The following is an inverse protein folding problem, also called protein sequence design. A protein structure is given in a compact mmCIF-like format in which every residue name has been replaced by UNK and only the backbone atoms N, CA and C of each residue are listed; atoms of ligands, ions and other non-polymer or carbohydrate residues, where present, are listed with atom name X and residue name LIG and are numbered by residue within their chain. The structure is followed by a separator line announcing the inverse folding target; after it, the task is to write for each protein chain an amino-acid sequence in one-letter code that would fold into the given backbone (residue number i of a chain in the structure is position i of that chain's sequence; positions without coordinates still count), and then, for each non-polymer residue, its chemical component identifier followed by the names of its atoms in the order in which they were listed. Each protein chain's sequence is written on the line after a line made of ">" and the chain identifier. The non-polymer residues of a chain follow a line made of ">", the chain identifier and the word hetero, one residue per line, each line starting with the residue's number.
data_IF_410297643042
#
_entry.id   IF_410297643042
#
_cell.length_a   1.000
_cell.length_b   1.000
_cell.length_c   1.000
_cell.angle_alpha   90.00
_cell.angle_beta   90.00
_cell.angle_gamma   90.00
#
_symmetry.space_group_name_H-M   'P 1'
#
loop_
_entity.id
_entity.type
_entity.pdbx_description
1 polymer ?
#
# COMPACT_ATOMS: atom_id res chain seq x y z
N UNK A 1 -32.67 10.98 -12.28
CA UNK A 1 -31.46 11.53 -12.23
C UNK A 1 -30.57 11.18 -13.65
N UNK A 2 -30.31 12.76 -14.19
CA UNK A 2 -29.31 12.26 -15.15
C UNK A 2 -27.71 11.81 -14.92
N UNK A 3 -27.36 10.72 -15.47
CA UNK A 3 -25.93 10.08 -15.62
C UNK A 3 -25.19 11.21 -15.77
N UNK A 4 -24.22 11.25 -15.03
CA UNK A 4 -23.07 12.13 -15.52
C UNK A 4 -22.21 11.21 -16.44
N UNK A 5 -22.25 12.21 -17.85
CA UNK A 5 -21.37 11.59 -18.68
C UNK A 5 -20.11 11.74 -18.45
N UNK A 6 -19.26 10.55 -18.32
CA UNK A 6 -17.56 10.75 -18.27
C UNK A 6 -16.88 11.76 -19.09
N UNK A 7 -16.34 12.70 -18.79
CA UNK A 7 -15.85 13.46 -19.98
C UNK A 7 -14.55 13.17 -20.42
N UNK A 8 -13.96 12.37 -19.73
CA UNK A 8 -12.49 11.86 -19.71
C UNK A 8 -12.69 10.58 -20.91
N UNK A 9 -11.94 10.87 -21.69
CA UNK A 9 -11.18 10.26 -23.13
C UNK A 9 -10.01 9.40 -22.13
N UNK A 10 -10.57 8.24 -21.73
CA UNK A 10 -9.77 6.86 -21.75
C UNK A 10 -9.05 6.09 -22.56
N UNK A 11 -9.65 6.49 -23.69
CA UNK A 11 -9.33 6.00 -24.82
C UNK A 11 -7.98 6.43 -25.31
N UNK A 12 -7.72 8.06 -25.09
CA UNK A 12 -6.52 8.45 -25.78
C UNK A 12 -5.68 8.34 -24.38
N UNK A 13 -5.91 7.99 -23.42
CA UNK A 13 -5.29 7.76 -22.24
C UNK A 13 -4.46 6.89 -21.63
N UNK A 14 -5.01 5.55 -22.54
CA UNK A 14 -4.87 4.48 -22.22
C UNK A 14 -3.94 4.49 -23.63
N UNK A 15 -3.70 4.71 -24.54
CA UNK A 15 -2.77 4.98 -25.75
C UNK A 15 -1.80 5.69 -25.88
N UNK A 16 -1.83 6.69 -24.63
CA UNK A 16 -0.04 7.46 -24.84
C UNK A 16 0.68 6.82 -24.05
N UNK A 17 1.75 6.91 -24.77
CA UNK A 17 3.25 6.32 -24.88
C UNK A 17 3.91 6.70 -23.35
N UNK A 18 4.39 6.42 -22.65
CA UNK A 18 5.22 6.66 -21.93
C UNK A 18 6.37 7.91 -21.90
N UNK A 19 6.88 8.20 -22.98
CA UNK A 19 7.51 9.30 -23.23
C UNK A 19 6.69 10.33 -23.32
N UNK A 20 5.44 10.46 -24.01
CA UNK A 20 4.27 11.14 -24.06
C UNK A 20 3.96 12.00 -22.93
N UNK A 21 3.68 10.71 -22.00
CA UNK A 21 3.22 11.42 -20.28
C UNK A 21 4.11 11.93 -19.93
N UNK A 22 5.32 11.39 -20.17
CA UNK A 22 6.73 12.23 -19.41
C UNK A 22 6.70 13.52 -19.88
N UNK A 23 6.78 13.54 -21.09
CA UNK A 23 6.37 15.28 -21.94
C UNK A 23 5.45 16.05 -21.25
N UNK A 24 4.36 15.55 -21.50
CA UNK A 24 3.05 16.42 -20.39
C UNK A 24 3.79 16.30 -19.14
N UNK A 25 3.71 15.89 -18.63
CA UNK A 25 4.28 15.80 -16.86
C UNK A 25 5.38 17.16 -16.74
N UNK A 26 6.33 16.88 -17.63
CA UNK A 26 7.36 17.99 -17.80
C UNK A 26 6.91 19.69 -18.13
N UNK A 27 5.79 19.52 -19.15
CA UNK A 27 5.28 21.07 -18.98
C UNK A 27 4.59 21.16 -18.18
N UNK A 28 3.87 20.23 -17.34
CA UNK A 28 2.90 20.82 -16.56
C UNK A 28 3.88 21.45 -15.33
N UNK A 29 3.66 22.70 -15.23
CA UNK A 29 4.59 23.35 -14.03
C UNK A 29 4.12 22.83 -12.42
N UNK A 30 2.91 22.80 -12.50
CA UNK A 30 2.16 22.32 -10.92
C UNK A 30 2.28 20.54 -10.44
N UNK A 31 2.28 19.85 -11.70
CA UNK A 31 3.07 18.51 -11.73
C UNK A 31 4.18 17.97 -12.30
N UNK A 32 5.35 18.03 -11.90
CA UNK A 32 6.59 17.58 -12.94
C UNK A 32 6.93 16.14 -11.77
N UNK A 33 7.54 15.51 -13.17
CA UNK A 33 8.03 14.28 -12.37
C UNK A 33 9.40 14.57 -11.46
N UNK A 34 9.10 13.84 -10.35
CA UNK A 34 10.16 13.85 -9.02
C UNK A 34 11.38 13.58 -9.99
N UNK A 35 12.75 14.98 -9.34
CA UNK A 35 13.76 14.16 -9.23
C UNK A 35 14.36 12.88 -8.77
N UNK A 36 15.16 12.87 -9.12
CA UNK A 36 16.17 10.73 -8.39
C UNK A 36 16.52 11.30 -7.08
N UNK A 37 16.92 12.81 -6.64
CA UNK A 37 17.54 12.84 -5.69
C UNK A 37 15.57 13.33 -4.78
N UNK A 38 14.82 13.99 -4.97
CA UNK A 38 13.41 13.75 -4.71
C UNK A 38 12.71 12.12 -4.06
N UNK A 39 13.11 11.67 -5.36
CA UNK A 39 12.35 10.01 -5.61
C UNK A 39 13.29 9.58 -4.39
N UNK A 40 14.64 9.84 -4.22
CA UNK A 40 15.79 8.62 -3.22
C UNK A 40 14.95 9.31 -1.76
N UNK A 41 14.74 10.78 -1.47
CA UNK A 41 13.89 11.35 -0.28
C UNK A 41 12.86 10.85 -0.17
N UNK A 42 12.00 10.39 -0.94
CA UNK A 42 10.21 10.00 -0.82
C UNK A 42 9.80 9.54 0.36
N UNK A 43 9.17 9.35 1.11
CA UNK A 43 8.25 8.65 2.10
C UNK A 43 8.66 7.29 1.39
N UNK A 44 8.93 6.08 2.08
CA UNK A 44 8.84 4.98 1.66
C UNK A 44 7.56 4.50 2.34
N UNK A 45 6.48 3.73 1.60
CA UNK A 45 5.49 3.12 2.07
C UNK A 45 5.65 2.07 2.73
N UNK A 46 4.76 2.34 4.62
CA UNK A 46 5.31 1.23 5.26
C UNK A 46 5.20 0.28 4.92
N UNK A 47 5.91 -0.62 5.53
CA UNK A 47 6.52 -2.28 5.14
C UNK A 47 5.03 -3.33 5.82
N UNK A 48 4.23 -2.75 6.26
CA UNK A 48 2.66 -3.34 6.84
C UNK A 48 1.96 -3.44 5.72
N UNK A 49 2.25 -2.48 5.00
CA UNK A 49 0.97 -2.07 3.98
C UNK A 49 1.73 -2.74 2.53
N UNK A 50 2.61 -3.15 2.52
CA UNK A 50 3.62 -3.80 1.40
C UNK A 50 3.12 -4.93 1.43
N UNK A 51 3.10 -5.80 3.06
CA UNK A 51 3.23 -7.33 3.18
C UNK A 51 1.39 -7.71 3.39
N UNK A 52 0.47 -6.59 3.34
CA UNK A 52 -0.61 -6.94 3.69
C UNK A 52 -1.42 -6.84 2.02
N UNK A 53 -0.88 -6.18 1.02
CA UNK A 53 -0.83 -6.02 -0.11
C UNK A 53 -0.74 -7.29 -1.10
N UNK A 54 0.74 -7.13 -1.14
CA UNK A 54 1.33 -8.93 -1.11
C UNK A 54 0.22 -9.96 -0.92
N UNK A 55 -0.16 -9.85 0.39
CA UNK A 55 -1.10 -11.03 0.64
C UNK A 55 -2.46 -10.92 0.08
N UNK A 56 -2.81 -9.76 -0.91
CA UNK A 56 -4.23 -9.80 -1.44
C UNK A 56 -5.41 -9.82 -0.35
N UNK A 57 -4.72 -8.84 0.74
CA UNK A 57 -5.80 -9.09 2.18
C UNK A 57 -6.69 -7.73 2.34
N UNK A 58 -7.66 -7.28 2.65
CA UNK A 58 -7.60 -6.16 3.26
C UNK A 58 -7.57 -5.88 4.33
N UNK A 59 -7.77 -4.48 5.18
CA UNK A 59 -6.98 -4.32 6.21
C UNK A 59 -7.85 -4.98 7.54
N UNK A 60 -9.33 -5.30 7.51
CA UNK A 60 -10.15 -5.98 8.49
C UNK A 60 -9.40 -7.56 7.99
N UNK A 61 -9.47 -8.07 6.88
CA UNK A 61 -8.63 -9.68 6.78
C UNK A 61 -7.26 -9.74 7.11
N UNK A 62 -6.42 -8.72 7.41
CA UNK A 62 -5.08 -9.12 7.90
C UNK A 62 -5.40 -8.64 9.23
N UNK A 63 -6.08 -7.88 9.75
CA UNK A 63 -6.69 -7.63 11.60
C UNK A 63 -6.59 -8.95 11.83
N UNK A 64 -7.73 -9.47 11.22
CA UNK A 64 -8.67 -10.82 11.84
C UNK A 64 -7.42 -11.94 11.63
N UNK A 65 -6.56 -12.03 10.44
CA UNK A 65 -5.80 -13.02 10.75
C UNK A 65 -4.70 -13.37 10.84
N UNK A 66 -4.05 -12.07 12.19
CA UNK A 66 -3.02 -11.58 12.55
C UNK A 66 -3.19 -11.11 13.66
N UNK A 67 -3.99 -11.05 14.48
CA UNK A 67 -4.63 -10.78 15.48
C UNK A 67 -3.98 -9.33 16.19
N UNK A 68 -3.83 -8.30 14.91
CA UNK A 68 -3.41 -6.83 15.65
C UNK A 68 -4.89 -6.05 15.30
N UNK A 69 -4.75 -5.63 16.37
CA UNK A 69 -6.26 -4.73 16.14
C UNK A 69 -6.13 -3.22 14.96
N UNK A 70 -7.53 -3.54 14.57
CA UNK A 70 -7.57 -2.72 13.26
C UNK A 70 -7.07 -1.22 13.15
N UNK A 71 -7.49 -1.01 14.27
CA UNK A 71 -6.81 0.82 14.71
C UNK A 71 -5.48 1.01 14.66
N UNK A 72 -4.69 -0.11 15.31
CA UNK A 72 -3.55 -0.05 15.60
C UNK A 72 -2.58 -0.42 13.81
N UNK A 73 -3.62 -1.28 13.13
CA UNK A 73 -3.03 -1.68 11.69
C UNK A 73 -2.89 -0.55 10.83
N UNK A 74 -4.35 0.50 10.92
CA UNK A 74 -4.54 1.77 9.98
C UNK A 74 -3.57 2.97 10.46
N UNK A 75 -3.20 2.89 11.57
CA UNK A 75 -2.53 4.12 12.61
C UNK A 75 -0.88 3.70 12.46
N UNK A 76 -0.52 2.33 11.93
CA UNK A 76 1.06 2.20 10.99
C UNK A 76 1.02 2.20 9.63
N UNK A 77 -0.38 1.71 8.91
CA UNK A 77 -0.36 1.93 7.66
C UNK A 77 -0.19 3.48 7.26
N UNK A 78 -0.77 4.35 8.02
CA UNK A 78 -0.87 5.69 7.72
C UNK A 78 0.49 6.79 8.00
N UNK A 79 1.05 5.99 8.95
CA UNK A 79 2.40 6.31 9.75
C UNK A 79 2.13 7.45 10.44
N UNK A 80 0.64 7.48 11.50
CA UNK A 80 0.67 7.96 12.46
C UNK A 80 1.09 7.70 13.64
N UNK A 81 1.93 6.01 13.88
CA UNK A 81 2.89 5.52 15.06
C UNK A 81 3.60 4.60 14.03
N UNK A 82 4.37 3.74 14.92
CA UNK A 82 5.24 3.09 14.34
C UNK A 82 4.69 1.69 14.93
N UNK A 83 5.09 0.70 14.44
CA UNK A 83 5.22 -0.84 15.15
C UNK A 83 6.34 -0.49 16.01
N UNK A 84 6.81 -1.54 17.47
CA UNK A 84 7.20 -1.69 18.51
C UNK A 84 8.33 -2.93 18.14
N UNK A 85 9.43 -2.80 18.82
CA UNK A 85 9.98 -4.28 18.42
C UNK A 85 9.19 -5.42 18.29
N UNK A 86 8.85 -6.04 18.98
CA UNK A 86 8.28 -7.45 18.95
C UNK A 86 7.05 -7.22 17.73
N UNK A 87 6.40 -6.33 17.73
CA UNK A 87 5.44 -6.57 16.47
C UNK A 87 6.16 -6.28 15.03
N UNK A 88 7.66 -5.60 15.46
CA UNK A 88 8.39 -5.68 13.61
C UNK A 88 8.85 -6.39 13.47
N UNK A 89 9.59 -7.40 14.50
CA UNK A 89 9.48 -9.19 14.99
C UNK A 89 8.78 -9.81 13.84
N UNK A 90 7.78 -9.81 14.26
CA UNK A 90 6.11 -10.75 14.49
C UNK A 90 5.88 -10.17 12.74
N UNK A 91 5.94 -9.04 12.30
CA UNK A 91 5.59 -8.56 11.07
C UNK A 91 6.10 -9.47 9.58
N UNK A 92 7.80 -9.19 10.53
CA UNK A 92 8.71 -10.34 9.51
C UNK A 92 8.80 -12.00 9.23
N UNK A 93 7.99 -12.75 10.47
CA UNK A 93 7.51 -13.51 10.26
C UNK A 93 6.55 -13.96 9.56
N UNK A 94 5.38 -12.89 9.62
CA UNK A 94 4.49 -13.07 9.08
C UNK A 94 4.45 -13.01 7.24
N UNK A 95 5.52 -11.97 7.25
CA UNK A 95 6.38 -11.96 5.50
C UNK A 95 7.19 -13.10 4.88
N UNK A 96 7.48 -14.12 5.86
CA UNK A 96 8.31 -14.81 5.40
C UNK A 96 7.25 -16.48 5.43
N UNK A 97 6.65 -16.15 6.38
CA UNK A 97 5.55 -17.51 6.24
C UNK A 97 3.87 -17.45 6.88
N UNK A 98 3.53 -16.86 5.83
CA UNK A 98 2.12 -16.06 6.25
C UNK A 98 1.43 -17.38 6.41
N UNK A 99 0.84 -18.32 5.90
CA UNK A 99 -0.08 -19.41 5.97
C UNK A 99 0.32 -19.83 7.65
N UNK A 100 1.98 -20.64 7.46
CA UNK A 100 1.98 -21.01 8.99
C UNK A 100 2.23 -20.51 9.95
N UNK A 101 2.40 -19.06 10.00
CA UNK A 101 1.88 -18.13 11.12
C UNK A 101 0.49 -17.84 11.26
N UNK A 102 -0.41 -17.83 10.24
CA UNK A 102 -2.01 -17.83 10.58
C UNK A 102 -2.56 -19.32 11.09
N UNK A 103 -1.88 -20.10 10.78
CA UNK A 103 -2.37 -22.13 11.29
C UNK A 103 -1.51 -21.88 12.86
N UNK A 104 -0.87 -21.36 12.94
CA UNK A 104 -0.15 -21.34 14.55
C UNK A 104 -0.85 -20.64 15.43
N UNK A 105 -1.63 -18.88 14.77
CA UNK A 105 -2.50 -18.37 15.73
C UNK A 105 -3.78 -18.85 15.98
N UNK A 106 -4.11 -19.79 15.05
CA UNK A 106 -5.56 -20.89 15.03
C UNK A 106 -5.60 -21.56 15.90
N UNK A 107 -4.38 -22.42 15.94
CA UNK A 107 -3.99 -23.28 17.30
C UNK A 107 -3.88 -23.00 18.59
N UNK A 108 -3.23 -21.84 18.68
CA UNK A 108 -2.84 -21.28 20.19
C UNK A 108 -4.44 -20.39 20.64
N UNK A 109 -5.18 -20.10 19.62
CA UNK A 109 -6.49 -19.66 20.21
C UNK A 109 -7.64 -21.15 20.78
N UNK A 110 -7.16 -21.70 20.64
CA UNK A 110 -8.36 -22.82 20.63
C UNK A 110 -7.27 -23.85 22.12
#
# INVERSE_FOLDING_TARGET
>A
MAGKIDQTDWARLHAMTDEEAEANALADPDNPPLSAEQLAAAPRMPRIKIIRRALKLTQEEFSARYHIPLGTLRDWEQGRSEPDQPARAYLKVIAVDPEGTAAALRKGAA
#
